data_IF_469907694138
#
_entry.id   IF_469907694138
#
_cell.length_a   1.000
_cell.length_b   1.000
_cell.length_c   1.000
_cell.angle_alpha   90.00
_cell.angle_beta   90.00
_cell.angle_gamma   90.00
#
_symmetry.space_group_name_H-M   'P 1'
#
loop_
_entity.id
_entity.type
_entity.pdbx_description
1 polymer ?
#
# COMPACT_ATOMS: atom_id res chain seq x y z
N UNK A 1 -1.58 19.08 21.88
CA UNK A 1 -1.04 17.68 22.38
C UNK A 1 -1.70 16.78 22.88
N UNK A 2 -2.65 17.29 23.44
CA UNK A 2 -3.99 17.04 24.32
C UNK A 2 -5.02 15.71 23.60
N UNK A 3 -5.10 16.68 22.15
CA UNK A 3 -5.99 16.18 20.90
C UNK A 3 -5.43 14.84 20.29
N UNK A 4 -4.22 14.89 20.59
CA UNK A 4 -3.46 14.22 19.74
C UNK A 4 -3.68 12.37 20.24
N UNK A 5 -3.53 12.55 21.60
CA UNK A 5 -3.39 10.86 22.51
C UNK A 5 -4.85 10.65 22.75
N UNK A 6 -6.24 11.54 22.32
CA UNK A 6 -7.76 10.82 22.59
C UNK A 6 -8.21 10.12 21.44
N UNK A 7 -7.66 10.87 19.69
CA UNK A 7 -7.89 9.92 18.77
C UNK A 7 -7.11 8.73 18.67
N UNK A 8 -6.19 8.63 18.85
CA UNK A 8 -4.89 7.28 19.16
C UNK A 8 -5.11 6.56 19.62
N UNK A 9 -6.13 6.94 20.69
CA UNK A 9 -6.26 5.77 21.80
C UNK A 9 -7.80 4.83 21.19
N UNK A 10 -8.56 5.49 20.47
CA UNK A 10 -9.83 4.87 19.75
C UNK A 10 -9.34 3.28 18.48
N UNK A 11 -8.43 3.65 18.15
CA UNK A 11 -7.50 2.87 17.15
C UNK A 11 -6.67 2.10 17.51
N UNK A 12 -6.69 1.46 18.39
CA UNK A 12 -5.56 0.37 18.84
C UNK A 12 -5.00 -0.70 18.10
N UNK A 13 -4.22 -0.84 16.90
CA UNK A 13 -3.76 -1.50 16.40
C UNK A 13 -3.17 -2.98 16.99
N UNK A 14 -2.42 -3.10 18.37
CA UNK A 14 -2.19 -3.81 19.35
C UNK A 14 -2.14 -5.52 19.02
N UNK A 15 -0.63 -5.96 18.47
CA UNK A 15 -0.97 -6.83 17.77
C UNK A 15 -1.49 -7.42 16.34
N UNK A 16 -1.76 -6.49 15.64
CA UNK A 16 -2.11 -6.40 14.49
C UNK A 16 -0.50 -6.82 13.54
N UNK A 17 -0.34 -7.09 12.93
CA UNK A 17 0.81 -7.26 11.82
C UNK A 17 0.11 -6.57 10.07
N UNK A 18 0.83 -5.33 9.92
CA UNK A 18 0.63 -4.49 8.73
C UNK A 18 2.02 -4.62 7.97
N UNK A 19 1.20 -5.10 6.78
CA UNK A 19 2.27 -4.82 5.45
C UNK A 19 2.74 -3.95 4.77
N UNK A 20 2.89 -2.77 4.67
CA UNK A 20 3.18 -1.58 3.68
C UNK A 20 4.15 -1.60 2.46
N UNK A 21 3.87 -2.01 1.24
CA UNK A 21 4.54 -1.53 0.51
C UNK A 21 4.81 -0.48 -0.40
N UNK A 22 6.34 0.31 -1.20
CA UNK A 22 6.34 1.39 -1.47
C UNK A 22 6.46 2.11 0.20
N UNK A 23 6.94 1.44 0.97
CA UNK A 23 7.27 1.93 2.64
C UNK A 23 8.38 2.98 2.80
N UNK A 24 9.42 3.28 1.98
CA UNK A 24 10.33 4.21 2.11
C UNK A 24 10.37 5.28 2.46
N UNK A 25 9.04 6.14 1.22
CA UNK A 25 8.99 7.93 1.42
C UNK A 25 7.61 7.86 1.11
N UNK A 26 7.09 8.93 0.77
CA UNK A 26 5.65 9.89 0.74
C UNK A 26 4.54 8.82 1.45
N UNK A 27 3.70 8.93 1.10
CA UNK A 27 2.65 8.45 1.30
C UNK A 27 2.74 6.96 2.20
N UNK A 28 3.72 6.13 1.68
CA UNK A 28 3.76 4.65 2.21
C UNK A 28 4.32 4.96 3.44
N UNK A 29 5.56 5.83 4.03
CA UNK A 29 6.22 6.44 4.98
C UNK A 29 5.22 6.42 6.03
N UNK A 30 4.36 7.52 5.57
CA UNK A 30 3.26 8.00 6.50
C UNK A 30 2.43 7.09 7.04
N UNK A 31 2.31 6.04 6.35
CA UNK A 31 0.97 5.11 6.54
C UNK A 31 1.89 4.40 7.62
N UNK A 32 2.70 4.02 7.38
CA UNK A 32 3.74 3.08 8.18
C UNK A 32 3.74 3.56 9.23
N UNK A 33 4.51 4.98 9.49
CA UNK A 33 4.28 5.46 10.93
C UNK A 33 3.21 5.58 11.79
N UNK A 34 1.94 5.95 10.82
CA UNK A 34 0.67 6.22 11.49
C UNK A 34 0.18 4.59 12.03
N UNK A 35 0.61 3.67 11.10
CA UNK A 35 0.29 2.29 11.73
C UNK A 35 0.77 2.00 12.57
N UNK A 36 2.44 2.22 12.81
CA UNK A 36 3.11 2.10 14.22
C UNK A 36 2.65 2.87 15.56
N UNK A 37 2.18 4.15 15.52
CA UNK A 37 1.72 5.29 16.50
C UNK A 37 0.08 4.47 16.78
N UNK A 38 -0.12 3.94 16.39
CA UNK A 38 -1.58 3.09 16.63
C UNK A 38 -1.30 1.74 16.89
N UNK A 39 0.22 1.36 17.10
CA UNK A 39 0.72 -0.13 18.16
C UNK A 39 0.61 -1.32 17.14
N UNK A 40 0.42 -1.39 15.83
CA UNK A 40 1.00 -2.57 14.77
C UNK A 40 2.45 -2.42 14.45
N UNK A 41 2.78 -4.03 14.72
CA UNK A 41 3.54 -4.15 14.10
C UNK A 41 3.90 -4.33 12.60
N UNK A 42 5.30 -3.58 11.78
CA UNK A 42 5.18 -3.53 10.49
C UNK A 42 6.20 -4.09 9.99
N UNK A 43 5.97 -4.59 8.70
CA UNK A 43 6.41 -5.02 7.48
C UNK A 43 7.06 -4.04 6.47
N UNK A 44 8.12 -3.64 5.98
CA UNK A 44 8.15 -2.60 5.41
C UNK A 44 8.13 -3.09 3.97
N UNK A 45 8.12 -2.62 2.71
CA UNK A 45 8.65 -3.76 1.67
C UNK A 45 8.81 -2.28 0.71
N UNK A 46 10.31 -2.12 -0.06
CA UNK A 46 10.23 -1.18 -1.06
C UNK A 46 11.52 -1.07 -1.59
N UNK A 47 12.49 -0.86 -2.55
CA UNK A 47 13.41 -1.21 -3.45
C UNK A 47 14.46 -0.48 -2.58
N UNK A 48 14.40 0.55 -1.93
CA UNK A 48 15.69 1.54 -1.63
C UNK A 48 15.80 0.76 0.18
N UNK A 49 16.97 0.02 0.44
CA UNK A 49 17.43 0.05 1.20
C UNK A 49 17.37 1.13 2.85
N UNK A 50 18.44 2.09 2.30
CA UNK A 50 18.51 3.50 2.91
C UNK A 50 17.10 4.25 3.60
N UNK A 51 16.04 4.60 2.55
CA UNK A 51 14.63 4.87 2.99
C UNK A 51 14.13 3.70 4.03
N UNK A 52 14.11 2.17 3.83
CA UNK A 52 13.69 1.72 4.62
C UNK A 52 14.26 1.31 6.08
N UNK A 53 15.68 1.97 6.22
CA UNK A 53 16.56 1.68 7.29
C UNK A 53 16.13 2.95 8.11
N UNK A 54 15.78 4.50 7.16
CA UNK A 54 15.11 5.27 7.99
C UNK A 54 14.12 5.39 9.00
N UNK A 55 12.81 5.05 8.08
CA UNK A 55 11.95 4.32 8.30
C UNK A 55 11.65 3.72 9.35
N UNK A 56 12.37 3.21 9.64
CA UNK A 56 12.26 1.59 10.59
C UNK A 56 13.00 2.20 11.86
N UNK A 57 13.94 2.82 11.73
CA UNK A 57 14.14 3.80 13.14
C UNK A 57 13.64 4.24 13.46
N UNK A 58 12.42 5.03 13.21
CA UNK A 58 11.50 5.96 13.51
C UNK A 58 10.66 5.11 14.52
N UNK A 59 10.12 3.89 13.45
CA UNK A 59 8.87 2.82 14.08
C UNK A 59 9.75 2.53 15.62
N UNK A 60 10.80 2.21 15.49
CA UNK A 60 11.67 0.89 16.77
C UNK A 60 11.13 2.18 18.00
N UNK A 61 11.27 3.20 17.49
CA UNK A 61 11.36 4.23 18.61
C UNK A 61 9.90 4.06 19.42
N UNK A 62 8.75 3.32 18.51
CA UNK A 62 7.56 3.86 19.06
C UNK A 62 7.12 2.30 19.42
N UNK A 63 8.58 1.79 19.88
CA UNK A 63 8.16 0.20 20.79
C UNK A 63 7.20 -0.79 19.97
N UNK A 64 7.53 -0.95 18.82
CA UNK A 64 6.40 -2.07 17.95
C UNK A 64 7.54 -2.65 17.33
N UNK A 65 7.37 -3.90 16.56
CA UNK A 65 7.89 -4.84 16.25
C UNK A 65 8.13 -4.17 14.59
N UNK A 66 9.22 -4.10 13.89
CA UNK A 66 9.19 -3.66 12.40
C UNK A 66 10.11 -4.68 11.82
N UNK A 67 9.95 -5.05 10.59
CA UNK A 67 11.14 -5.74 9.79
C UNK A 67 11.07 -5.27 8.11
N UNK A 68 11.82 -4.88 7.83
CA UNK A 68 11.94 -4.36 5.98
C UNK A 68 13.22 -5.43 5.22
N UNK A 69 12.13 -5.24 4.21
CA UNK A 69 12.30 -6.17 2.99
C UNK A 69 12.88 -5.13 1.53
N UNK A 70 14.20 -5.26 1.25
CA UNK A 70 14.35 -4.68 0.04
C UNK A 70 13.60 -5.28 -0.84
N UNK A 71 12.48 -5.12 -1.69
CA UNK A 71 12.18 -5.93 -3.06
C UNK A 71 11.40 -5.34 -3.69
N UNK A 72 11.96 -5.29 -5.10
CA UNK A 72 10.62 -4.81 -6.41
C UNK A 72 9.58 -5.98 -6.11
N UNK A 73 8.32 -4.81 -6.09
CA UNK A 73 7.41 -5.54 -5.94
C UNK A 73 6.19 -6.62 -7.35
N UNK A 74 7.33 -6.12 -8.32
CA UNK A 74 6.96 -6.70 -9.49
C UNK A 74 7.71 -8.18 -10.14
N UNK A 75 8.90 -8.16 -8.63
CA UNK A 75 9.34 -9.55 -8.50
C UNK A 75 8.31 -10.96 -7.71
N UNK A 76 7.30 -11.35 -8.45
CA UNK A 76 6.45 -12.19 -7.96
C UNK A 76 6.92 -13.36 -7.11
N UNK A 77 8.22 -13.88 -7.39
CA UNK A 77 8.58 -15.32 -6.58
C UNK A 77 9.32 -14.69 -5.34
N UNK A 78 10.12 -13.02 -5.40
CA UNK A 78 10.43 -12.33 -4.05
C UNK A 78 9.18 -12.27 -3.01
N UNK A 79 8.45 -11.72 -3.60
CA UNK A 79 7.35 -10.83 -2.93
C UNK A 79 6.47 -12.16 -1.86
N UNK A 80 6.12 -13.32 -2.66
CA UNK A 80 5.76 -14.66 -2.11
C UNK A 80 6.33 -15.05 -1.45
N UNK A 81 7.70 -14.91 -1.27
CA UNK A 81 8.63 -16.10 -0.33
C UNK A 81 8.22 -14.62 0.75
N UNK A 82 8.71 -13.51 0.97
CA UNK A 82 8.65 -12.47 1.95
C UNK A 82 7.16 -12.40 2.77
N UNK A 83 5.62 -12.79 2.13
CA UNK A 83 4.50 -12.84 2.35
C UNK A 83 4.59 -14.29 2.87
N UNK A 84 5.03 -15.09 2.68
CA UNK A 84 4.78 -16.66 2.95
C UNK A 84 5.77 -17.29 4.47
N UNK A 85 7.19 -16.16 4.63
CA UNK A 85 7.44 -16.55 5.58
C UNK A 85 6.72 -15.71 7.27
N UNK A 86 5.81 -15.20 6.73
CA UNK A 86 4.89 -14.61 8.19
C UNK A 86 4.12 -15.20 8.33
N UNK A 87 3.72 -15.54 9.92
CA UNK A 87 3.05 -16.18 10.58
C UNK A 87 0.94 -15.61 10.25
N UNK A 88 1.41 -14.23 10.08
CA UNK A 88 -0.18 -13.76 9.81
C UNK A 88 0.38 -12.45 9.83
N UNK A 89 -1.05 -11.87 8.83
CA UNK A 89 -1.03 -10.25 8.08
C UNK A 89 -2.63 -9.80 8.35
N UNK A 90 -2.99 -9.12 9.05
CA UNK A 90 -3.69 -8.30 9.66
C UNK A 90 -4.11 -7.08 8.59
N UNK A 91 -3.32 -6.17 8.34
CA UNK A 91 -3.44 -5.33 7.29
C UNK A 91 -2.48 -5.03 6.07
N UNK A 92 -2.90 -4.50 4.94
CA UNK A 92 -2.55 -4.73 3.95
C UNK A 92 -2.30 -2.92 3.48
N UNK A 93 -1.44 -2.07 3.27
CA UNK A 93 -1.35 -0.65 2.69
C UNK A 93 -0.83 -1.11 1.20
N UNK A 94 -1.55 -1.22 0.28
CA UNK A 94 -0.81 -1.73 -1.41
C UNK A 94 -0.53 -0.30 -1.83
N UNK A 95 0.21 -0.15 -2.00
CA UNK A 95 1.07 1.67 -2.02
C UNK A 95 1.87 1.84 -2.84
N UNK A 96 3.00 1.02 -3.09
CA UNK A 96 3.70 1.49 -4.34
C UNK A 96 2.68 1.21 -5.66
N UNK A 97 3.29 2.22 -6.10
CA UNK A 97 3.38 2.80 -7.90
C UNK A 97 3.95 3.95 -8.27
N UNK A 98 4.01 4.53 -9.08
CA UNK A 98 4.86 5.11 -9.92
C UNK A 98 3.75 5.74 -11.34
N UNK A 99 4.20 6.65 -11.60
CA UNK A 99 3.80 7.57 -12.57
C UNK A 99 4.91 7.78 -13.92
N UNK A 100 4.26 7.70 -15.14
CA UNK A 100 5.22 8.31 -16.51
C UNK A 100 3.96 9.01 -17.36
N UNK A 101 3.97 10.84 -17.34
CA UNK A 101 3.61 11.56 -17.95
C UNK A 101 3.73 11.04 -19.21
N UNK A 102 2.54 10.96 -20.26
CA UNK A 102 2.82 11.39 -22.25
C UNK A 102 2.17 11.50 -22.67
N UNK A 103 1.81 12.20 -23.37
CA UNK A 103 0.64 12.46 -24.40
C UNK A 103 0.49 11.42 -24.89
N UNK A 104 -1.17 11.18 -25.15
CA UNK A 104 -1.96 9.47 -25.17
C UNK A 104 -1.26 9.11 -26.87
N UNK A 105 -0.94 9.80 -27.65
CA UNK A 105 -0.66 9.82 -29.01
C UNK A 105 0.97 9.42 -29.25
N UNK A 106 1.55 9.92 -28.00
CA UNK A 106 3.36 9.34 -27.71
C UNK A 106 3.69 8.37 -26.82
N UNK A 107 2.35 7.99 -26.31
CA UNK A 107 2.78 6.79 -25.05
C UNK A 107 3.50 5.35 -25.64
N UNK A 108 4.56 5.36 -25.05
CA UNK A 108 5.38 4.18 -25.88
C UNK A 108 4.83 3.31 -24.82
N UNK A 109 4.76 1.95 -26.07
CA UNK A 109 4.36 0.35 -25.02
C UNK A 109 4.85 0.04 -24.23
N UNK A 110 6.34 -0.03 -24.23
CA UNK A 110 7.32 -0.18 -23.31
C UNK A 110 6.97 0.32 -21.85
N UNK A 111 6.48 2.00 -21.78
CA UNK A 111 6.14 2.88 -20.19
C UNK A 111 4.65 2.11 -20.20
N UNK A 112 3.49 2.00 -21.15
CA UNK A 112 2.33 1.25 -20.70
C UNK A 112 2.53 -0.29 -19.73
N UNK A 113 3.14 -0.62 -20.54
CA UNK A 113 3.25 -2.24 -20.12
C UNK A 113 3.96 -1.85 -18.28
N UNK A 114 4.93 -1.41 -18.25
CA UNK A 114 5.92 -0.92 -17.10
C UNK A 114 4.86 -0.32 -16.30
N UNK A 115 4.40 0.35 -16.40
CA UNK A 115 3.29 0.83 -15.30
C UNK A 115 1.94 0.26 -15.07
N UNK A 116 1.46 -0.71 -16.02
CA UNK A 116 0.51 -1.71 -15.67
C UNK A 116 1.18 -2.61 -14.48
N UNK A 117 2.08 -2.97 -15.30
CA UNK A 117 3.12 -3.97 -14.34
C UNK A 117 3.22 -3.69 -12.88
N UNK A 118 3.26 -1.89 -12.75
CA UNK A 118 3.98 -2.14 -11.66
C UNK A 118 2.42 -1.50 -10.53
N UNK A 119 1.54 -0.79 -11.26
CA UNK A 119 0.86 -0.58 -10.59
C UNK A 119 -1.29 -0.91 -10.43
N UNK A 120 -1.09 -2.13 -11.28
CA UNK A 120 -2.00 -2.91 -11.49
C UNK A 120 -1.63 -4.61 -10.97
N UNK A 121 -0.80 -5.29 -11.83
CA UNK A 121 -0.51 -6.49 -11.48
C UNK A 121 0.32 -6.73 -10.15
N UNK A 122 1.38 -5.95 -9.77
CA UNK A 122 2.14 -6.32 -8.57
C UNK A 122 0.95 -5.82 -7.59
N UNK A 123 0.30 -4.81 -7.46
CA UNK A 123 -0.66 -4.52 -6.69
C UNK A 123 -1.85 -5.72 -6.70
N UNK A 124 -2.34 -6.34 -7.76
CA UNK A 124 -3.42 -7.29 -7.61
C UNK A 124 -2.44 -8.97 -7.21
N UNK A 125 -1.29 -9.38 -7.26
CA UNK A 125 -0.65 -10.13 -6.96
C UNK A 125 -0.49 -10.16 -5.37
N UNK A 126 0.14 -8.90 -4.90
CA UNK A 126 -0.06 -8.62 -3.30
C UNK A 126 -1.07 -8.75 -2.35
N UNK A 127 -1.86 -8.30 -3.13
CA UNK A 127 -3.69 -7.86 -2.60
C UNK A 127 -3.75 -9.59 -2.21
N UNK A 128 -3.86 -10.63 -3.91
CA UNK A 128 -4.38 -11.64 -3.35
C UNK A 128 -3.09 -12.59 -2.28
N UNK A 129 -1.92 -12.61 -2.36
CA UNK A 129 -1.17 -13.46 -1.34
C UNK A 129 -1.14 -12.94 -0.01
N UNK A 130 -1.91 -11.55 0.38
CA UNK A 130 -1.93 -10.70 1.40
C UNK A 130 -2.96 -11.89 2.23
N UNK A 131 -4.28 -11.75 1.06
CA UNK A 131 -5.49 -12.16 1.11
C UNK A 131 -5.46 -13.71 1.77
N UNK A 132 -4.79 -14.89 0.87
CA UNK A 132 -5.26 -15.82 1.10
C UNK A 132 -4.00 -16.02 2.71
N UNK A 133 -3.21 -15.16 3.06
CA UNK A 133 -2.83 -15.33 4.62
C UNK A 133 -3.70 -14.91 5.72
N UNK A 134 -3.91 -13.77 4.93
CA UNK A 134 -5.74 -13.64 6.40
C UNK A 134 -6.09 -14.70 6.37
N UNK A 135 -7.09 -14.94 5.21
CA UNK A 135 -7.92 -16.22 5.85
C UNK A 135 -7.50 -17.89 6.38
N UNK A 136 -5.68 -17.88 5.91
CA UNK A 136 -5.48 -19.12 6.66
C UNK A 136 -5.28 -18.50 8.40
N UNK A 137 -4.87 -17.25 8.93
CA UNK A 137 -5.05 -16.88 10.38
C UNK A 137 -6.48 -17.56 11.20
N UNK A 138 -5.70 -18.34 12.20
CA UNK A 138 -7.15 -18.74 12.83
C UNK A 138 -7.57 -17.63 13.21
N UNK A 139 -9.11 -17.93 13.52
CA UNK A 139 -10.67 -17.11 14.01
C UNK A 139 -10.46 -15.69 13.08
N UNK A 140 -10.27 -16.09 11.91
CA UNK A 140 -10.17 -14.66 10.89
C UNK A 140 -11.48 -13.63 10.96
N UNK A 141 -12.39 -14.68 10.65
CA UNK A 141 -13.64 -14.06 10.90
C UNK A 141 -14.33 -13.09 11.85
N UNK A 142 -13.73 -13.41 13.37
CA UNK A 142 -13.93 -12.53 14.57
C UNK A 142 -12.92 -11.50 14.60
N UNK A 143 -11.88 -12.15 13.99
CA UNK A 143 -10.81 -10.81 14.28
C UNK A 143 -10.69 -9.97 13.09
N UNK A 144 -11.38 -10.05 12.27
CA UNK A 144 -11.65 -9.39 10.55
C UNK A 144 -9.97 -9.04 10.20
N UNK A 145 -10.31 -8.00 8.86
CA UNK A 145 -9.47 -7.80 8.20
C UNK A 145 -9.31 -6.15 7.38
N UNK A 146 -7.79 -6.00 6.94
CA UNK A 146 -8.19 -4.90 5.89
C UNK A 146 -6.81 -4.71 5.22
N UNK A 147 -7.58 -4.37 3.91
CA UNK A 147 -6.89 -4.00 2.72
C UNK A 147 -7.03 -2.64 2.01
N UNK A 148 -6.10 -1.73 2.03
CA UNK A 148 -6.25 -0.38 1.67
C UNK A 148 -5.43 -0.57 0.58
N UNK A 149 -5.96 0.07 -0.65
CA UNK A 149 -5.52 0.40 -1.94
C UNK A 149 -5.12 1.07 -2.01
N UNK A 150 -4.16 2.05 -2.46
CA UNK A 150 -3.43 3.49 -2.48
C UNK A 150 -4.02 3.88 -4.36
N UNK A 151 -4.76 4.64 -4.04
CA UNK A 151 -5.87 5.21 -5.49
C UNK A 151 -5.17 6.36 -6.00
N UNK A 152 -5.93 6.92 -6.28
CA UNK A 152 -5.81 8.32 -6.78
C UNK A 152 -7.15 9.13 -6.99
N UNK A 153 -7.31 10.61 -7.09
CA UNK A 153 -8.72 11.34 -7.81
C UNK A 153 -8.61 10.54 -9.30
N UNK A 154 -7.28 10.46 -9.91
CA UNK A 154 -7.54 9.80 -11.16
C UNK A 154 -7.85 8.15 -11.18
N UNK A 155 -7.95 7.82 -9.86
CA UNK A 155 -8.96 6.43 -10.28
C UNK A 155 -10.77 7.06 -10.57
N UNK A 156 -11.41 8.18 -10.34
CA UNK A 156 -12.42 8.59 -10.55
C UNK A 156 -12.47 9.64 -11.40
N UNK A 157 -11.27 10.26 -12.07
CA UNK A 157 -11.32 11.48 -12.95
C UNK A 157 -10.59 11.38 -13.93
N UNK A 158 -10.22 11.87 -14.96
CA UNK A 158 -9.20 12.10 -15.97
C UNK A 158 -8.23 13.44 -15.47
N UNK A 159 -7.59 12.75 -16.05
CA UNK A 159 -5.74 13.90 -15.65
C UNK A 159 -5.13 14.06 -16.96
N UNK A 160 -4.63 15.23 -17.37
CA UNK A 160 -4.16 15.09 -18.78
C UNK A 160 -2.97 14.62 -18.78
N UNK A 161 -2.76 14.31 -19.95
CA UNK A 161 -1.41 13.39 -19.75
C UNK A 161 -0.83 12.60 -18.97
N UNK A 162 -1.65 11.90 -18.68
CA UNK A 162 -1.45 10.51 -17.67
C UNK A 162 -3.10 9.48 -18.30
N UNK A 163 -3.12 9.05 -19.32
CA UNK A 163 -4.16 8.00 -19.53
C UNK A 163 -3.74 6.90 -19.38
N UNK A 164 -2.91 6.52 -18.89
CA UNK A 164 -2.17 5.30 -18.29
C UNK A 164 -2.16 4.69 -17.11
N UNK A 165 -2.16 5.70 -16.44
CA UNK A 165 -2.34 6.19 -15.02
C UNK A 165 -3.55 6.42 -14.43
N UNK A 166 -4.36 7.15 -15.30
CA UNK A 166 -5.91 6.72 -15.05
C UNK A 166 -6.76 5.47 -15.29
N UNK A 167 -5.86 4.52 -16.57
CA UNK A 167 -6.91 3.51 -16.74
C UNK A 167 -6.49 3.05 -15.52
N UNK A 168 -5.20 2.65 -14.68
CA UNK A 168 -4.33 1.61 -14.01
C UNK A 168 -5.29 2.11 -12.47
N UNK A 169 -5.25 3.30 -11.94
CA UNK A 169 -5.85 3.93 -11.05
C UNK A 169 -7.79 3.21 -11.00
N UNK A 170 -8.59 3.36 -11.79
CA UNK A 170 -9.76 3.18 -12.63
C UNK A 170 -9.52 1.90 -12.18
N UNK A 171 -8.87 1.05 -12.54
CA UNK A 171 -8.35 -0.69 -12.56
C UNK A 171 -8.61 -0.59 -11.41
N UNK A 172 -7.73 0.00 -10.14
CA UNK A 172 -7.54 -0.02 -9.10
C UNK A 172 -9.12 -0.20 -8.14
N UNK A 173 -9.65 0.77 -8.38
CA UNK A 173 -11.01 0.61 -7.78
C UNK A 173 -11.71 -0.26 -7.88
N UNK A 174 -12.32 -0.80 -9.49
CA UNK A 174 -12.77 -1.85 -9.71
C UNK A 174 -12.68 -2.97 -9.03
N UNK A 175 -11.24 -3.21 -8.81
CA UNK A 175 -10.72 -4.57 -8.24
C UNK A 175 -11.30 -4.56 -6.78
N UNK A 176 -10.87 -2.98 -5.89
CA UNK A 176 -11.21 -3.01 -4.93
C UNK A 176 -12.71 -3.63 -4.49
N UNK A 177 -13.69 -3.16 -5.62
CA UNK A 177 -14.87 -3.37 -5.03
C UNK A 177 -15.19 -5.06 -5.26
N UNK A 178 -14.78 -5.82 -6.33
CA UNK A 178 -14.61 -6.86 -6.34
C UNK A 178 -14.41 -7.67 -5.21
N UNK A 179 -13.11 -7.51 -4.95
CA UNK A 179 -12.58 -8.28 -3.72
C UNK A 179 -13.44 -7.83 -2.19
N UNK A 180 -13.93 -5.95 -2.22
CA UNK A 180 -15.22 -6.47 -1.27
C UNK A 180 -15.62 -7.14 -1.11
N UNK A 181 -16.62 -7.36 -1.98
CA UNK A 181 -17.47 -8.30 -2.07
C UNK A 181 -17.27 -9.90 -1.82
N UNK A 182 -16.40 -10.40 -2.15
CA UNK A 182 -15.38 -11.37 -2.41
C UNK A 182 -15.21 -11.93 -0.88
N UNK A 183 -14.62 -10.77 -0.50
CA UNK A 183 -13.68 -11.17 1.07
C UNK A 183 -14.67 -10.80 2.59
N UNK A 184 -15.84 -10.17 2.25
CA UNK A 184 -16.79 -9.88 3.25
C UNK A 184 -17.19 -11.19 3.64
N UNK A 185 -17.47 -12.47 3.23
CA UNK A 185 -17.64 -13.58 4.13
C UNK A 185 -16.62 -14.00 5.56
N UNK A 186 -15.20 -13.25 4.64
CA UNK A 186 -14.16 -13.10 5.59
C UNK A 186 -13.96 -12.78 7.03
N UNK A 187 -14.90 -11.54 6.91
CA UNK A 187 -14.36 -10.02 7.66
C UNK A 187 -13.27 -9.61 7.06
N UNK A 188 -12.80 -9.42 6.00
CA UNK A 188 -11.69 -8.86 5.29
C UNK A 188 -12.68 -7.66 4.54
N UNK A 189 -12.18 -6.36 5.16
CA UNK A 189 -12.75 -4.81 4.36
C UNK A 189 -11.30 -4.55 3.33
N UNK A 190 -12.16 -4.19 2.16
CA UNK A 190 -10.81 -3.59 1.33
C UNK A 190 -11.09 -2.42 0.62
N UNK A 191 -10.64 -1.59 0.64
CA UNK A 191 -11.19 -0.01 0.67
C UNK A 191 -9.55 0.90 -0.19
N UNK A 192 -10.07 1.57 -0.83
CA UNK A 192 -9.08 2.77 -1.22
C UNK A 192 -9.24 4.06 -0.66
N UNK A 193 -8.26 4.46 -0.65
CA UNK A 193 -7.44 6.10 -0.25
C UNK A 193 -7.38 6.61 -2.01
N UNK A 194 -7.87 7.80 -2.04
CA UNK A 194 -7.82 8.51 -3.33
C UNK A 194 -7.23 9.76 -3.27
N UNK A 195 -5.69 9.95 -2.65
CA UNK A 195 -5.46 11.44 -2.91
C UNK A 195 -5.59 11.98 -3.79
N UNK A 196 -5.39 13.63 -3.72
CA UNK A 196 -5.29 14.33 -4.76
C UNK A 196 -3.83 14.87 -4.94
N UNK A 197 -2.96 15.93 -5.16
CA UNK A 197 -1.99 16.41 -4.97
C UNK A 197 -1.41 16.51 -3.29
N UNK A 198 -0.73 15.71 -2.46
CA UNK A 198 -0.18 15.57 -1.58
C UNK A 198 1.31 15.86 -1.87
N UNK A 199 1.90 16.26 -0.71
CA UNK A 199 3.39 17.13 -1.47
C UNK A 199 4.42 15.61 -0.49
N UNK A 200 4.62 15.25 -1.56
CA UNK A 200 5.81 14.07 -1.75
C UNK A 200 6.77 14.05 -2.73
N UNK A 201 7.94 13.60 -2.23
CA UNK A 201 8.97 13.15 -3.38
C UNK A 201 8.93 12.92 -4.91
N UNK A 202 7.51 12.18 -5.19
CA UNK A 202 6.75 12.29 -6.20
C UNK A 202 6.56 13.38 -6.60
N UNK A 203 5.84 13.83 -6.17
CA UNK A 203 4.88 15.11 -6.61
C UNK A 203 5.59 16.64 -6.74
N UNK A 204 6.92 16.23 -5.87
CA UNK A 204 7.37 17.76 -5.84
C UNK A 204 7.72 18.51 -6.82
N UNK A 205 8.40 17.38 -7.78
CA UNK A 205 8.67 18.00 -9.13
C UNK A 205 7.41 18.33 -10.21
N UNK A 206 6.27 18.13 -9.83
CA UNK A 206 5.05 19.07 -10.29
C UNK A 206 4.97 20.12 -9.49
N UNK A 207 5.66 20.21 -8.81
CA UNK A 207 4.63 21.72 -7.62
C UNK A 207 5.48 22.76 -7.47
N UNK A 208 6.73 22.77 -8.34
CA UNK A 208 7.90 23.40 -8.51
C UNK A 208 7.28 24.95 -9.06
N UNK A 209 6.53 24.48 -9.87
CA UNK A 209 5.69 26.09 -10.94
C UNK A 209 4.93 26.70 -10.14
#
# INVERSE_FOLDING_TARGET
SYFYKMYLKKYNLKNKIALVTGAGKGLGRACAIALAEAGANLLLVSRTKKDLDQVSRIIKKLKVKCKSYVCDITNYSEIKEIINKQNKIDILINNAGTNIPEHFTKVKTTNMEFLVKVNTVAAFNIAQLCTLKMIQTKNRKKIGGSIINMSSQMGHVGGPIRSVYNMNKHGLEGLTKGMALDLAKFNIRVNTVCPTFVVTPMTKKFLKN
#
